data_IF_436068403307
#
_entry.id   IF_436068403307
#
_cell.length_a   1.000
_cell.length_b   1.000
_cell.length_c   1.000
_cell.angle_alpha   90.00
_cell.angle_beta   90.00
_cell.angle_gamma   90.00
#
_symmetry.space_group_name_H-M   'P 1'
#
loop_
_entity.id
_entity.type
_entity.pdbx_description
1 polymer ?
#
# COMPACT_ATOMS: atom_id res chain seq x y z
N UNK A 1 -12.42 28.38 -9.40
CA UNK A 1 -12.87 27.35 -10.07
C UNK A 1 -13.28 26.07 -8.84
N UNK A 2 -13.48 25.45 -8.84
CA UNK A 2 -12.90 24.27 -7.04
C UNK A 2 -11.94 23.23 -8.16
N UNK A 3 -11.04 22.90 -6.51
CA UNK A 3 -9.65 22.40 -7.17
C UNK A 3 -10.23 20.67 -7.35
N UNK A 4 -10.16 20.29 -8.02
CA UNK A 4 -10.23 19.04 -8.69
C UNK A 4 -9.56 17.65 -7.47
N UNK A 5 -9.95 16.84 -7.57
CA UNK A 5 -9.41 15.57 -6.74
C UNK A 5 -8.16 14.67 -7.19
N UNK A 6 -8.05 15.17 -8.76
CA UNK A 6 -7.20 14.66 -9.61
C UNK A 6 -6.07 15.46 -9.83
N UNK A 7 -6.30 16.75 -9.59
CA UNK A 7 -5.07 18.04 -9.23
C UNK A 7 -4.71 18.04 -7.39
N UNK A 8 -5.20 17.53 -6.62
CA UNK A 8 -4.91 17.27 -6.06
C UNK A 8 -3.99 15.87 -5.38
N UNK A 9 -4.89 14.87 -5.92
CA UNK A 9 -3.79 13.65 -5.88
C UNK A 9 -2.53 13.64 -6.68
N UNK A 10 -2.66 14.60 -7.72
CA UNK A 10 -1.50 14.76 -8.87
C UNK A 10 -0.45 15.73 -8.06
N UNK A 11 -0.77 16.43 -6.66
CA UNK A 11 0.09 17.38 -5.85
C UNK A 11 0.72 16.68 -4.78
N UNK A 12 -0.20 15.68 -4.51
CA UNK A 12 0.37 14.51 -2.95
C UNK A 12 1.54 13.68 -4.08
N UNK A 13 1.46 13.20 -5.22
CA UNK A 13 2.45 12.14 -5.98
C UNK A 13 3.26 12.81 -5.92
N UNK A 14 3.62 14.35 -6.70
CA UNK A 14 4.59 15.01 -6.95
C UNK A 14 5.03 15.28 -5.76
N UNK A 15 4.90 15.34 -4.81
CA UNK A 15 5.75 15.65 -3.67
C UNK A 15 7.15 14.93 -3.35
N UNK A 16 8.03 15.46 -2.67
CA UNK A 16 9.28 15.22 -3.07
C UNK A 16 9.54 14.82 -1.26
N UNK A 17 9.80 15.67 -0.24
CA UNK A 17 9.61 15.18 0.75
C UNK A 17 8.59 14.35 1.62
N UNK A 18 9.20 13.68 2.76
CA UNK A 18 7.99 13.09 3.06
C UNK A 18 7.25 13.74 3.94
N UNK A 19 7.67 15.04 4.56
CA UNK A 19 6.95 16.25 5.29
C UNK A 19 6.02 16.96 4.29
N UNK A 20 6.58 17.24 3.08
CA UNK A 20 5.47 17.84 2.25
C UNK A 20 4.27 16.51 1.23
N UNK A 21 4.72 15.30 1.14
CA UNK A 21 3.93 14.22 0.97
C UNK A 21 2.65 13.73 2.24
N UNK A 22 3.35 13.77 3.12
CA UNK A 22 2.08 13.60 4.42
C UNK A 22 1.38 14.80 4.83
N UNK A 23 1.72 16.11 4.54
CA UNK A 23 0.78 17.48 4.75
C UNK A 23 0.34 17.52 3.38
N UNK A 24 0.57 17.41 2.14
CA UNK A 24 -0.29 17.19 1.04
C UNK A 24 -1.72 16.13 0.97
N UNK A 25 -1.19 15.14 1.64
CA UNK A 25 -2.01 13.99 1.72
C UNK A 25 -3.42 14.26 2.76
N UNK A 26 -2.66 14.78 3.85
CA UNK A 26 -3.93 15.45 4.94
C UNK A 26 -4.94 16.48 4.01
N UNK A 27 -4.14 17.33 3.98
CA UNK A 27 -4.54 18.38 3.07
C UNK A 27 -5.92 17.97 2.01
N UNK A 28 -5.63 17.24 1.06
CA UNK A 28 -6.09 16.55 0.41
C UNK A 28 -7.05 15.99 0.74
N UNK A 29 -7.19 15.02 1.57
CA UNK A 29 -8.07 13.73 2.46
C UNK A 29 -9.36 14.63 3.06
N UNK A 30 -8.75 15.80 4.08
CA UNK A 30 -9.37 16.60 4.50
C UNK A 30 -10.67 17.46 3.47
N UNK A 31 -9.81 17.77 2.64
CA UNK A 31 -10.58 18.49 1.40
C UNK A 31 -11.73 18.49 0.84
N UNK A 32 -11.55 16.42 0.66
CA UNK A 32 -12.36 15.48 0.43
C UNK A 32 -13.47 15.26 0.65
N UNK A 33 -13.07 15.46 2.28
CA UNK A 33 -14.16 14.84 3.48
C UNK A 33 -15.42 16.06 3.72
N UNK A 34 -14.86 17.43 3.33
CA UNK A 34 -15.50 18.63 3.19
C UNK A 34 -16.35 18.71 2.13
N UNK A 35 -16.08 17.64 1.40
CA UNK A 35 -16.45 18.06 -0.57
C UNK A 35 -16.29 18.96 -1.09
N UNK A 36 -14.76 19.54 -1.19
CA UNK A 36 -14.56 20.81 -1.67
C UNK A 36 -13.39 20.49 -3.12
N UNK A 37 -13.42 19.06 -3.02
CA UNK A 37 -12.36 18.46 -4.41
C UNK A 37 -13.43 17.89 -5.18
N UNK A 38 -13.60 18.50 -6.32
CA UNK A 38 -14.81 17.60 -7.62
C UNK A 38 -14.25 16.77 -8.23
N UNK A 39 -15.26 15.72 -8.63
CA UNK A 39 -14.51 14.61 -9.83
C UNK A 39 -15.28 14.58 -11.18
N UNK A 40 -14.13 15.87 -11.71
CA UNK A 40 -14.86 15.79 -13.21
C UNK A 40 -14.69 14.17 -14.22
N UNK A 41 -16.20 14.68 -14.79
CA UNK A 41 -16.63 13.45 -15.35
C UNK A 41 -15.85 13.59 -16.76
N UNK A 42 -15.01 14.80 -17.34
CA UNK A 42 -14.72 15.01 -18.39
C UNK A 42 -13.21 15.33 -18.84
N UNK A 43 -12.82 14.64 -17.27
CA UNK A 43 -11.37 15.05 -17.19
C UNK A 43 -10.43 14.47 -17.89
N UNK A 44 -9.14 15.40 -18.37
CA UNK A 44 -8.40 14.65 -19.53
C UNK A 44 -7.77 13.29 -18.61
N UNK A 45 -7.48 12.44 -19.77
CA UNK A 45 -6.31 11.27 -19.70
C UNK A 45 -5.28 11.57 -18.41
N UNK A 46 -5.12 10.62 -17.62
CA UNK A 46 -3.90 10.92 -16.59
C UNK A 46 -2.40 10.98 -17.63
N UNK A 47 -2.16 12.01 -17.28
CA UNK A 47 -0.70 11.76 -17.40
C UNK A 47 0.18 10.48 -16.64
N UNK A 48 1.24 9.56 -17.08
CA UNK A 48 2.04 8.82 -17.10
C UNK A 48 2.73 9.24 -15.93
N UNK A 49 2.46 9.09 -14.54
CA UNK A 49 3.69 8.78 -13.50
C UNK A 49 4.35 7.53 -13.87
N UNK A 50 5.74 7.48 -13.84
CA UNK A 50 6.99 7.41 -13.95
C UNK A 50 7.43 6.55 -12.92
N UNK A 51 7.50 7.29 -11.66
CA UNK A 51 8.26 7.34 -10.37
C UNK A 51 7.32 8.46 -9.55
N UNK A 52 6.48 8.60 -8.02
CA UNK A 52 6.47 9.71 -7.44
C UNK A 52 7.48 10.38 -6.96
N UNK A 53 7.39 11.56 -6.47
CA UNK A 53 8.25 12.45 -5.70
C UNK A 53 8.90 11.59 -4.79
N UNK A 54 9.64 11.34 -4.42
CA UNK A 54 10.82 10.86 -3.33
C UNK A 54 11.64 11.50 -3.04
N UNK A 55 12.09 11.42 -1.86
CA UNK A 55 13.24 11.89 -1.63
C UNK A 55 14.47 11.35 -1.90
N UNK A 56 15.95 11.66 -2.14
CA UNK A 56 17.16 11.20 -2.30
C UNK A 56 17.31 10.10 -2.03
N UNK A 57 16.92 9.99 -0.42
CA UNK A 57 17.22 9.15 0.38
C UNK A 57 16.28 8.57 0.70
N UNK A 58 15.47 7.19 1.04
CA UNK A 58 16.16 5.96 1.28
C UNK A 58 17.24 5.73 -0.02
N UNK A 59 18.21 5.01 -0.81
CA UNK A 59 18.85 4.19 -2.00
C UNK A 59 17.79 3.27 -2.23
N UNK A 60 16.80 3.05 -3.41
CA UNK A 60 16.52 2.20 -4.23
C UNK A 60 17.52 1.17 -4.55
N UNK A 61 17.37 -0.02 -3.64
CA UNK A 61 18.40 -1.19 -3.99
C UNK A 61 17.67 -2.03 -4.36
N UNK A 62 18.75 -3.33 -5.35
CA UNK A 62 17.82 -4.48 -5.69
C UNK A 62 17.62 -5.15 -4.38
N UNK A 63 16.23 -6.29 -3.82
CA UNK A 63 15.84 -6.83 -2.87
C UNK A 63 17.10 -7.66 -2.37
N UNK A 64 17.75 -8.64 -2.95
CA UNK A 64 18.75 -9.08 -3.13
C UNK A 64 19.85 -8.26 -1.99
N UNK A 65 20.38 -6.94 -2.51
CA UNK A 65 21.18 -6.39 -1.76
C UNK A 65 20.81 -5.51 -0.50
N UNK A 66 19.52 -5.70 0.14
CA UNK A 66 19.53 -5.39 1.05
C UNK A 66 19.96 -5.74 2.72
N UNK A 67 20.00 -5.00 3.42
CA UNK A 67 20.86 -5.58 4.51
C UNK A 67 20.11 -6.46 5.29
N UNK A 68 20.37 -7.39 5.93
CA UNK A 68 19.88 -8.26 6.61
C UNK A 68 19.26 -7.55 8.07
N UNK A 69 17.64 -7.48 8.37
CA UNK A 69 17.36 -7.04 9.45
C UNK A 69 16.90 -7.99 10.68
N UNK A 70 17.14 -7.34 12.15
CA UNK A 70 16.72 -8.87 12.53
C UNK A 70 16.91 -7.91 14.12
N UNK A 71 15.97 -8.30 14.91
CA UNK A 71 15.46 -8.34 16.28
C UNK A 71 16.14 -7.99 17.95
N UNK A 72 17.46 -8.24 17.13
CA UNK A 72 18.93 -8.42 18.39
C UNK A 72 19.52 -7.48 18.38
N UNK A 73 19.53 -6.12 18.37
CA UNK A 73 19.84 -4.93 18.36
C UNK A 73 19.18 -3.79 18.24
N UNK A 74 19.74 -2.65 18.48
CA UNK A 74 18.32 -1.24 18.47
C UNK A 74 18.88 -0.90 16.88
N UNK A 75 19.82 -0.93 15.93
CA UNK A 75 20.38 -0.83 15.01
C UNK A 75 19.21 -1.53 13.88
N UNK A 76 19.61 -2.62 14.28
CA UNK A 76 18.67 -3.79 13.12
C UNK A 76 16.78 -3.52 13.77
N UNK A 77 16.61 -3.22 14.95
CA UNK A 77 15.15 -2.63 15.30
C UNK A 77 15.06 -1.54 14.60
N UNK A 78 15.93 -0.60 14.53
CA UNK A 78 15.67 0.63 13.72
C UNK A 78 15.58 -0.20 12.28
N UNK A 79 16.23 -0.35 11.25
CA UNK A 79 16.22 -0.70 9.74
C UNK A 79 14.77 -1.90 9.53
N UNK A 80 14.26 -2.29 11.01
CA UNK A 80 13.31 -2.96 10.94
C UNK A 80 12.19 -2.08 10.36
N UNK A 81 11.64 -0.97 11.52
CA UNK A 81 10.65 -0.27 11.42
C UNK A 81 10.57 0.96 10.43
N UNK A 82 11.94 1.07 10.19
CA UNK A 82 12.69 2.13 8.85
C UNK A 82 11.69 1.33 7.70
N UNK A 83 11.86 0.03 7.51
CA UNK A 83 11.37 -0.97 5.91
C UNK A 83 9.47 -0.66 5.88
N UNK A 84 9.14 -1.05 7.31
CA UNK A 84 7.48 -0.86 7.60
C UNK A 84 7.76 0.67 7.24
N UNK A 85 8.02 1.97 7.72
CA UNK A 85 7.81 3.23 7.41
C UNK A 85 7.85 3.35 5.93
N UNK A 86 8.83 2.86 5.10
CA UNK A 86 8.85 2.72 3.56
C UNK A 86 7.71 1.87 3.05
N UNK A 87 7.27 0.69 3.45
CA UNK A 87 5.86 0.08 2.96
C UNK A 87 5.07 1.22 2.98
N UNK A 88 5.04 2.16 4.06
CA UNK A 88 3.30 2.95 4.32
C UNK A 88 3.84 4.34 3.20
N UNK A 89 4.92 4.48 3.46
CA UNK A 89 5.42 5.48 2.45
C UNK A 89 4.61 5.30 1.13
N UNK A 90 5.05 3.81 0.24
CA UNK A 90 4.74 3.73 -0.61
C UNK A 90 2.94 3.66 -1.08
N UNK A 91 2.65 3.05 0.05
CA UNK A 91 1.12 2.78 0.38
C UNK A 91 0.46 4.27 0.06
N UNK A 92 0.76 5.15 0.75
CA UNK A 92 0.44 6.75 0.55
C UNK A 92 0.66 6.69 -1.42
N UNK A 93 1.46 6.29 -2.11
CA UNK A 93 1.53 7.00 -3.31
C UNK A 93 0.90 6.00 -4.65
N UNK A 94 0.13 4.33 -4.13
CA UNK A 94 -0.36 3.70 -4.75
C UNK A 94 -1.64 3.84 -4.72
N UNK A 95 -2.21 4.57 -3.31
CA UNK A 95 -3.33 4.77 -3.12
C UNK A 95 -3.89 6.21 -3.91
N UNK A 96 -2.83 7.23 -3.94
CA UNK A 96 -3.07 8.14 -4.74
C UNK A 96 -3.18 8.16 -6.73
N UNK A 97 -1.93 7.46 -6.58
CA UNK A 97 -1.73 7.02 -8.43
C UNK A 97 -3.47 5.64 -8.87
N UNK A 98 -4.01 5.18 -7.64
CA UNK A 98 -5.03 4.44 -8.03
C UNK A 98 -6.14 5.97 -8.05
N UNK A 99 -6.83 6.59 -7.19
CA UNK A 99 -7.39 7.87 -7.25
C UNK A 99 -7.06 8.44 -8.53
N UNK A 100 -5.75 9.06 -8.79
CA UNK A 100 -5.02 9.36 -10.01
C UNK A 100 -5.16 8.83 -11.50
N UNK A 101 -4.95 7.87 -11.34
CA UNK A 101 -5.28 6.78 -13.06
C UNK A 101 -6.22 6.42 -13.58
N UNK A 102 -7.66 6.13 -12.61
CA UNK A 102 -8.30 5.31 -12.76
C UNK A 102 -9.22 6.35 -12.99
N UNK A 103 -9.52 6.84 -14.02
CA UNK A 103 -10.76 7.98 -14.59
C UNK A 103 -11.91 7.14 -14.93
N UNK A 104 -13.33 7.81 -14.38
CA UNK A 104 -14.78 7.22 -14.74
C UNK A 104 -15.11 6.33 -13.57
N UNK A 105 -14.32 6.16 -12.57
CA UNK A 105 -14.70 5.30 -11.71
C UNK A 105 -15.96 5.86 -10.88
N UNK A 106 -16.70 5.05 -9.72
CA UNK A 106 -17.67 5.70 -8.85
C UNK A 106 -17.37 6.87 -7.69
N UNK A 107 -17.73 7.39 -7.10
CA UNK A 107 -17.29 8.32 -6.06
C UNK A 107 -16.97 7.67 -4.90
N UNK A 108 -17.06 6.30 -4.67
CA UNK A 108 -16.92 5.50 -3.81
C UNK A 108 -15.57 4.49 -3.83
N UNK A 109 -14.63 4.58 -5.02
CA UNK A 109 -13.28 4.31 -5.74
C UNK A 109 -12.23 5.12 -5.04
N UNK A 110 -13.20 6.06 -4.93
CA UNK A 110 -11.90 7.71 -5.23
C UNK A 110 -11.72 7.73 -3.27
N UNK A 111 -13.20 7.86 -2.96
CA UNK A 111 -13.63 7.68 -0.98
C UNK A 111 -12.73 6.38 -0.58
N UNK A 112 -12.75 5.30 -0.96
CA UNK A 112 -11.97 4.01 -0.51
C UNK A 112 -9.84 4.67 -0.67
N UNK A 113 -9.78 5.06 -1.51
CA UNK A 113 -8.47 5.35 -1.65
C UNK A 113 -8.12 6.44 -1.20
N UNK A 114 -8.68 7.52 -1.22
CA UNK A 114 -8.37 8.61 -0.51
C UNK A 114 -7.91 8.46 1.09
N UNK A 115 -9.14 7.54 1.96
CA UNK A 115 -8.99 7.04 2.97
C UNK A 115 -7.82 6.55 3.17
N UNK A 116 -7.31 5.17 2.43
CA UNK A 116 -6.33 4.22 2.33
C UNK A 116 -5.18 5.82 2.84
N UNK A 117 -5.18 6.50 1.75
CA UNK A 117 -4.22 7.51 1.79
C UNK A 117 -3.88 8.00 2.62
N UNK A 118 -4.74 8.47 3.59
CA UNK A 118 -4.90 9.06 4.89
C UNK A 118 -4.54 8.38 5.99
N UNK A 119 -4.80 6.87 6.13
CA UNK A 119 -4.24 6.01 6.98
C UNK A 119 -3.01 5.71 6.84
N UNK A 120 -2.43 5.82 5.84
CA UNK A 120 -0.45 5.32 5.20
C UNK A 120 -0.37 6.31 6.02
N UNK A 121 -0.15 7.94 5.18
CA UNK A 121 0.56 8.55 6.07
C UNK A 121 0.28 8.55 7.63
N UNK A 122 -0.79 8.55 8.31
CA UNK A 122 -0.46 8.51 9.85
C UNK A 122 0.32 7.36 10.21
N UNK A 123 0.20 6.20 9.33
CA UNK A 123 1.12 4.87 9.90
C UNK A 123 2.34 5.38 9.85
N UNK A 124 2.70 6.05 8.54
CA UNK A 124 3.99 6.28 8.47
C UNK A 124 4.67 7.46 9.29
N UNK A 125 3.60 8.26 9.71
CA UNK A 125 3.96 9.22 11.04
C UNK A 125 4.29 8.26 12.16
N UNK A 126 3.35 7.38 13.19
CA UNK A 126 3.63 6.68 13.47
C UNK A 126 5.12 5.98 13.86
N UNK A 127 5.15 5.18 12.17
CA UNK A 127 6.31 4.39 12.80
C UNK A 127 7.96 5.17 12.58
N UNK A 128 7.77 6.38 11.84
CA UNK A 128 8.81 7.84 11.36
C UNK A 128 9.06 8.19 13.13
N UNK A 129 8.22 8.50 13.89
CA UNK A 129 8.13 8.95 14.97
C UNK A 129 8.89 7.79 16.11
N UNK A 130 8.46 6.82 15.77
CA UNK A 130 9.09 5.38 16.59
C UNK A 130 10.62 5.09 16.06
N UNK A 131 10.83 5.82 14.83
CA UNK A 131 12.07 5.81 14.36
C UNK A 131 13.25 6.20 14.96
N UNK A 132 12.79 7.29 15.03
CA UNK A 132 13.21 8.40 15.84
C UNK A 132 13.92 8.20 16.99
N UNK A 133 13.02 7.47 18.02
CA UNK A 133 13.50 7.42 19.34
C UNK A 133 14.23 6.01 19.11
N UNK A 134 14.65 5.74 18.43
CA UNK A 134 15.91 4.55 17.83
C UNK A 134 17.55 5.69 17.46
N UNK A 135 17.30 6.72 17.19
CA UNK A 135 18.37 7.85 16.92
C UNK A 135 18.07 7.63 15.25
N UNK A 136 17.40 7.53 14.51
CA UNK A 136 17.15 7.25 13.36
C UNK A 136 16.20 7.78 12.39
N UNK A 137 16.34 8.38 11.24
CA UNK A 137 15.15 9.13 10.45
C UNK A 137 14.60 7.89 8.74
N UNK A 138 13.67 8.50 8.41
CA UNK A 138 13.38 7.68 7.44
C UNK A 138 14.21 8.09 6.36
N UNK A 139 15.15 7.26 5.69
CA UNK A 139 16.17 7.47 4.96
C UNK A 139 17.21 6.89 5.25
N UNK A 140 18.00 6.58 6.27
CA UNK A 140 19.29 5.99 6.98
C UNK A 140 19.42 5.11 6.61
N UNK A 141 18.41 3.69 6.02
CA UNK A 141 18.32 2.66 5.48
C UNK A 141 18.16 2.81 4.26
N UNK A 142 18.41 1.34 3.47
CA UNK A 142 18.44 1.40 2.17
C UNK A 142 17.16 0.19 1.73
N UNK A 143 16.06 0.85 1.25
CA UNK A 143 15.15 0.22 0.60
C UNK A 143 14.61 -0.27 -0.72
N UNK A 144 13.66 -1.20 -1.41
CA UNK A 144 13.68 -1.30 -2.32
C UNK A 144 11.94 -0.76 -3.11
N UNK A 145 12.01 -1.35 -4.37
CA UNK A 145 11.30 -0.15 -4.98
C UNK A 145 10.00 -1.31 -5.12
N UNK A 146 10.09 -2.37 -4.79
CA UNK A 146 8.91 -3.88 -5.31
C UNK A 146 7.39 -3.90 -5.03
N UNK A 147 6.86 -2.45 -4.99
CA UNK A 147 5.71 -2.32 -4.78
C UNK A 147 5.27 -1.04 -5.99
N UNK A 148 5.74 -0.31 -6.34
CA UNK A 148 5.92 0.46 -7.19
C UNK A 148 6.17 -0.02 -8.45
N UNK A 149 7.09 -1.28 -8.95
CA UNK A 149 6.95 -1.55 -10.26
C UNK A 149 6.08 -2.30 -10.43
N UNK A 150 5.27 -2.83 -9.31
CA UNK A 150 4.27 -3.51 -9.61
C UNK A 150 2.78 -2.49 -10.25
N UNK A 151 3.13 -1.96 -9.45
CA UNK A 151 1.91 -0.86 -9.94
C UNK A 151 2.37 -0.14 -11.40
N UNK A 152 3.55 0.39 -11.94
CA UNK A 152 4.01 0.40 -12.86
C UNK A 152 3.84 -0.86 -14.16
N UNK A 153 3.99 -2.16 -14.00
CA UNK A 153 3.34 -2.83 -14.57
C UNK A 153 2.05 -3.31 -15.00
N UNK A 154 1.31 -2.65 -14.08
CA UNK A 154 -0.32 -2.47 -14.10
C UNK A 154 -0.77 -1.18 -14.44
N UNK A 155 -0.47 -0.51 -14.49
CA UNK A 155 -0.27 1.31 -14.96
C UNK A 155 -1.48 0.76 -15.81
N UNK A 156 -1.52 0.47 -16.68
CA UNK A 156 -2.96 0.36 -18.19
C UNK A 156 -4.13 -0.74 -17.52
N UNK A 157 -4.14 -1.17 -16.95
CA UNK A 157 -4.98 -2.21 -16.13
C UNK A 157 -5.49 -1.93 -14.98
N UNK A 158 -6.86 -1.39 -14.52
CA UNK A 158 -7.78 -1.15 -13.51
C UNK A 158 -7.87 -2.73 -12.42
N UNK A 159 -8.37 -3.37 -13.78
CA UNK A 159 -8.17 -4.87 -12.74
C UNK A 159 -7.31 -5.59 -12.40
N UNK A 160 -6.50 -5.52 -13.19
CA UNK A 160 -5.16 -6.18 -12.63
C UNK A 160 -4.57 -5.55 -11.69
N UNK A 161 -4.39 -3.71 -11.48
CA UNK A 161 -4.31 -3.44 -10.64
C UNK A 161 -4.93 -4.23 -9.24
N UNK A 162 -5.81 -3.64 -9.54
CA UNK A 162 -7.00 -4.16 -7.77
C UNK A 162 -6.61 -5.28 -7.49
N UNK A 163 -6.58 -6.51 -8.39
CA UNK A 163 -6.05 -7.96 -8.09
C UNK A 163 -4.64 -7.57 -7.63
N UNK A 164 -3.37 -7.58 -8.35
CA UNK A 164 -2.30 -7.64 -7.30
C UNK A 164 -1.57 -6.51 -6.23
N UNK A 165 -1.76 -5.31 -6.31
CA UNK A 165 -1.45 -4.84 -5.69
C UNK A 165 -1.82 -4.50 -4.23
N UNK A 166 -2.98 -3.94 -4.10
CA UNK A 166 -3.74 -4.39 -2.47
C UNK A 166 -3.49 -5.58 -1.92
N UNK A 167 -3.79 -6.31 -2.99
CA UNK A 167 -4.67 -7.38 -2.75
C UNK A 167 -3.42 -8.86 -2.38
N UNK A 168 -2.61 -8.78 -2.93
CA UNK A 168 -1.37 -9.37 -2.96
C UNK A 168 0.00 -9.11 -2.12
N UNK A 169 0.13 -7.41 -2.66
CA UNK A 169 1.28 -7.02 -2.04
C UNK A 169 1.50 -6.42 -0.84
N UNK A 170 0.22 -5.53 -0.93
CA UNK A 170 0.20 -4.81 0.36
C UNK A 170 -0.54 -5.55 1.38
N UNK A 171 -1.56 -6.66 1.54
CA UNK A 171 -1.81 -8.09 1.59
C UNK A 171 -0.92 -8.93 2.83
N UNK A 172 0.45 -8.43 2.24
CA UNK A 172 1.36 -9.67 2.74
C UNK A 172 1.42 -8.65 3.98
N UNK A 173 1.09 -8.05 4.65
CA UNK A 173 1.43 -6.94 5.79
C UNK A 173 -0.05 -8.02 6.72
N UNK A 174 -0.92 -8.34 6.50
CA UNK A 174 -1.80 -9.17 7.30
C UNK A 174 -1.43 -11.05 7.71
N UNK A 175 0.28 -10.65 6.97
CA UNK A 175 0.16 -12.10 7.13
C UNK A 175 1.92 -12.56 7.84
N UNK A 176 2.82 -11.27 7.75
CA UNK A 176 3.52 -11.66 8.44
C UNK A 176 3.79 -10.52 9.60
N UNK A 177 2.98 -9.19 9.84
CA UNK A 177 2.86 -8.74 10.97
C UNK A 177 2.67 -9.27 12.57
N UNK A 178 1.59 -10.05 12.36
CA UNK A 178 1.10 -11.03 13.60
C UNK A 178 2.78 -11.60 14.14
N UNK A 179 3.28 -12.01 13.30
CA UNK A 179 4.70 -13.00 13.83
C UNK A 179 5.44 -11.87 14.16
N UNK A 180 5.57 -10.85 14.08
CA UNK A 180 6.68 -9.88 14.05
C UNK A 180 6.15 -9.36 15.78
N UNK A 181 5.12 -9.16 15.86
CA UNK A 181 3.88 -8.72 17.01
C UNK A 181 4.35 -9.42 18.00
N UNK A 182 4.40 -10.78 18.30
CA UNK A 182 4.29 -12.13 19.06
C UNK A 182 6.50 -11.58 19.05
N UNK A 183 7.48 -11.45 18.26
CA UNK A 183 8.71 -11.43 18.27
C UNK A 183 9.42 -10.15 19.42
N UNK A 184 8.55 -8.96 19.10
CA UNK A 184 8.78 -7.78 19.56
C UNK A 184 8.11 -7.66 21.00
N UNK A 185 6.80 -8.32 21.27
CA UNK A 185 6.64 -8.71 22.68
C UNK A 185 7.32 -9.22 23.57
N UNK A 186 7.68 -10.23 23.16
CA UNK A 186 8.68 -11.73 23.51
C UNK A 186 10.01 -10.93 24.11
N UNK A 187 10.51 -9.24 23.36
CA UNK A 187 11.81 -8.75 23.48
C UNK A 187 11.74 -7.38 24.49
N UNK A 188 10.37 -7.25 24.83
CA UNK A 188 9.38 -5.98 25.40
C UNK A 188 8.98 -4.88 25.14
N UNK A 189 9.20 -4.90 23.50
CA UNK A 189 8.67 -3.79 22.75
C UNK A 189 7.72 -3.45 22.57
N UNK A 190 7.17 -3.05 23.74
CA UNK A 190 5.58 -2.55 23.22
C UNK A 190 4.98 -1.08 22.77
N UNK A 191 5.87 -0.60 22.62
CA UNK A 191 5.86 1.15 21.96
C UNK A 191 5.68 0.41 20.06
N UNK A 192 6.72 -0.56 20.16
CA UNK A 192 6.75 -0.95 18.45
C UNK A 192 5.52 -1.48 18.28
N UNK A 193 5.17 -2.70 19.13
CA UNK A 193 3.92 -3.62 19.08
C UNK A 193 2.34 -2.97 18.65
N UNK A 194 2.31 -1.68 20.14
CA UNK A 194 1.22 -0.98 19.55
C UNK A 194 1.03 -0.14 18.65
N UNK A 195 1.85 -0.26 17.97
CA UNK A 195 2.00 0.82 16.70
C UNK A 195 1.40 -0.48 15.59
N UNK A 196 2.26 -1.18 15.48
CA UNK A 196 1.90 -2.89 14.30
C UNK A 196 0.35 -3.11 14.87
N UNK A 197 -0.19 -3.16 15.81
CA UNK A 197 -1.35 -3.78 16.28
C UNK A 197 -2.78 -2.29 16.07
N UNK A 198 -1.77 -1.51 15.68
CA UNK A 198 -3.11 -0.35 15.22
C UNK A 198 -2.87 -0.57 13.91
N UNK A 199 -1.73 -0.40 13.22
CA UNK A 199 -1.60 -0.42 10.97
C UNK A 199 -2.26 -1.91 10.69
N UNK A 200 -2.29 -3.12 11.67
CA UNK A 200 -2.44 -4.71 11.19
C UNK A 200 -4.49 -4.54 11.50
N UNK A 201 -4.98 -3.80 12.36
CA UNK A 201 -6.05 -3.05 12.41
C UNK A 201 -6.75 -2.71 11.25
N UNK A 202 -5.90 -1.66 10.95
CA UNK A 202 -6.75 -1.02 9.50
C UNK A 202 -6.57 -1.43 8.55
N UNK A 203 -5.33 -2.56 7.72
CA UNK A 203 -4.70 -2.80 6.80
C UNK A 203 -6.05 -3.83 6.25
N UNK A 204 -6.78 -4.31 6.93
CA UNK A 204 -7.85 -5.27 6.39
C UNK A 204 -8.60 -4.26 5.71
N UNK A 205 -9.28 -2.84 5.76
CA UNK A 205 -10.02 -2.36 5.49
C UNK A 205 -9.44 -2.08 4.25
N UNK A 206 -8.49 -1.68 4.21
CA UNK A 206 -7.27 -1.49 2.71
C UNK A 206 -7.18 -2.66 1.81
N UNK A 207 -6.86 -3.75 2.13
CA UNK A 207 -7.07 -4.66 1.33
C UNK A 207 -8.44 -5.23 1.00
N UNK A 208 -9.46 -5.07 1.52
CA UNK A 208 -11.51 -4.89 1.06
C UNK A 208 -11.02 -3.87 0.41
N UNK A 209 -10.81 -2.92 0.50
CA UNK A 209 -11.26 -2.09 -0.82
C UNK A 209 -10.49 -2.78 -2.32
N UNK A 210 -9.41 -3.02 -1.98
CA UNK A 210 -8.71 -3.88 -3.11
C UNK A 210 -9.86 -4.88 -3.98
N UNK A 211 -9.76 -5.83 -2.74
CA UNK A 211 -11.07 -6.95 -3.48
C UNK A 211 -12.43 -6.46 -3.97
N UNK A 212 -13.02 -5.27 -3.00
CA UNK A 212 -14.45 -4.52 -3.57
C UNK A 212 -14.19 -4.32 -5.60
N UNK A 213 -12.78 -3.57 -5.75
CA UNK A 213 -13.01 -2.74 -6.91
C UNK A 213 -12.37 -3.83 -7.73
N UNK A 214 -11.22 -4.98 -7.04
CA UNK A 214 -11.44 -5.93 -8.46
C UNK A 214 -12.54 -6.66 -8.44
N UNK A 215 -13.21 -7.00 -8.09
CA UNK A 215 -14.41 -7.62 -8.73
C UNK A 215 -15.62 -6.61 -9.33
N UNK A 216 -15.44 -5.59 -8.85
CA UNK A 216 -16.00 -4.50 -9.78
C UNK A 216 -15.64 -4.88 -11.14
N UNK A 217 -14.78 -4.32 -11.45
CA UNK A 217 -14.07 -4.35 -12.72
C UNK A 217 -14.08 -5.99 -13.80
N UNK A 218 -14.27 -6.97 -12.69
CA UNK A 218 -14.49 -8.10 -13.17
C UNK A 218 -16.05 -8.31 -13.63
N UNK A 219 -17.05 -7.57 -12.55
CA UNK A 219 -18.20 -7.82 -13.29
C UNK A 219 -18.77 -6.51 -14.43
N UNK A 220 -17.70 -5.81 -13.93
CA UNK A 220 -17.99 -4.83 -15.72
C UNK A 220 -17.91 -5.39 -17.16
N UNK A 221 -16.57 -6.32 -16.98
CA UNK A 221 -15.46 -7.38 -17.93
C UNK A 221 -16.10 -8.40 -18.21
N UNK A 222 -17.18 -8.66 -17.55
CA UNK A 222 -18.37 -9.85 -17.74
C UNK A 222 -17.55 -10.79 -17.73
N UNK A 223 -16.05 -10.79 -16.97
CA UNK A 223 -14.93 -11.90 -16.53
C UNK A 223 -15.26 -13.02 -15.20
N UNK A 224 -14.93 -13.70 -14.76
CA UNK A 224 -14.73 -14.62 -13.43
C UNK A 224 -13.87 -14.09 -12.96
N UNK A 225 -14.22 -13.86 -11.66
CA UNK A 225 -12.72 -13.08 -10.72
C UNK A 225 -12.12 -14.04 -10.83
N UNK A 226 -12.52 -15.26 -9.94
CA UNK A 226 -11.34 -16.70 -9.33
C UNK A 226 -10.81 -16.91 -10.47
N UNK A 227 -11.22 -17.22 -11.95
CA UNK A 227 -10.08 -17.95 -12.70
C UNK A 227 -8.90 -16.67 -13.51
N UNK A 228 -9.94 -15.88 -13.39
CA UNK A 228 -9.44 -14.17 -13.48
C UNK A 228 -7.62 -14.13 -12.36
N UNK A 229 -8.24 -14.44 -11.19
CA UNK A 229 -7.11 -13.62 -10.24
C UNK A 229 -6.05 -14.82 -10.38
N UNK A 230 -6.45 -15.99 -10.81
CA UNK A 230 -5.16 -17.10 -11.15
C UNK A 230 -4.49 -17.16 -12.48
N UNK A 231 -4.95 -16.37 -13.24
CA UNK A 231 -4.46 -16.05 -14.41
C UNK A 231 -3.10 -15.04 -14.02
N UNK A 232 -3.50 -13.80 -13.37
CA UNK A 232 -2.95 -12.33 -12.92
C UNK A 232 -2.07 -12.61 -11.77
N UNK A 233 -2.29 -13.87 -11.17
CA UNK A 233 -1.05 -14.18 -9.96
C UNK A 233 0.31 -15.08 -10.97
N UNK A 234 0.00 -15.72 -12.07
CA UNK A 234 0.94 -16.60 -12.70
C UNK A 234 1.32 -15.83 -13.56
N UNK A 235 0.63 -14.64 -14.11
CA UNK A 235 1.41 -13.96 -15.02
C UNK A 235 2.15 -12.87 -14.43
N UNK A 236 2.00 -12.16 -13.62
CA UNK A 236 2.76 -11.30 -12.67
C UNK A 236 3.42 -11.24 -11.44
N UNK A 237 2.82 -11.82 -10.54
CA UNK A 237 3.38 -12.42 -8.82
C UNK A 237 3.82 -13.53 -8.42
N UNK A 238 3.82 -14.06 -9.25
CA UNK A 238 4.71 -15.58 -8.98
C UNK A 238 6.09 -15.64 -8.25
N UNK A 239 6.83 -14.53 -8.63
CA UNK A 239 8.15 -14.43 -8.08
C UNK A 239 8.19 -13.70 -6.46
N UNK A 240 6.96 -13.39 -6.45
CA UNK A 240 6.32 -12.31 -4.85
C UNK A 240 5.82 -12.95 -4.17
N UNK A 241 5.38 -14.29 -4.44
CA UNK A 241 4.11 -14.79 -3.39
C UNK A 241 4.90 -15.87 -2.69
N UNK A 242 4.96 -15.47 -1.51
CA UNK A 242 5.07 -16.16 -0.21
C UNK A 242 4.70 -16.78 0.93
N UNK A 243 4.27 -17.70 1.21
CA UNK A 243 3.50 -17.91 2.76
C UNK A 243 4.45 -18.05 4.15
N UNK A 244 3.29 -18.28 4.80
CA UNK A 244 2.43 -18.82 4.98
C UNK A 244 1.33 -17.73 4.87
N UNK A 245 -0.06 -17.95 4.32
CA UNK A 245 -0.99 -16.93 4.36
C UNK A 245 -1.81 -16.90 5.49
N UNK A 246 -2.21 -15.52 6.21
CA UNK A 246 -3.07 -15.35 6.99
C UNK A 246 -4.49 -15.80 6.89
N UNK A 247 -5.48 -16.61 6.36
CA UNK A 247 -6.14 -16.98 5.90
C UNK A 247 -7.69 -16.18 6.26
N UNK A 248 -7.80 -16.30 7.73
CA UNK A 248 -8.67 -15.27 8.71
C UNK A 248 -9.02 -13.73 8.20
N UNK A 249 -7.49 -13.63 8.32
CA UNK A 249 -7.58 -11.84 7.78
C UNK A 249 -7.90 -11.33 6.41
N UNK A 250 -7.23 -12.36 5.43
CA UNK A 250 -7.26 -11.90 3.96
C UNK A 250 -9.21 -12.55 3.51
N UNK A 251 -9.52 -13.59 4.50
CA UNK A 251 -11.21 -13.65 4.33
C UNK A 251 -12.06 -12.44 4.46
N UNK A 252 -11.55 -11.89 5.67
CA UNK A 252 -12.26 -11.06 6.64
C UNK A 252 -11.93 -9.74 5.67
N UNK A 253 -10.93 -9.76 4.85
CA UNK A 253 -10.86 -8.39 3.66
C UNK A 253 -10.78 -9.21 2.43
N UNK A 254 -12.21 -9.94 2.23
CA UNK A 254 -13.16 -10.57 0.86
C UNK A 254 -12.26 -11.81 0.14
N UNK A 255 -11.79 -11.98 0.30
CA UNK A 255 -10.96 -13.08 -0.31
C UNK A 255 -11.64 -14.18 -0.04
N UNK A 256 -11.94 -15.02 -0.88
CA UNK A 256 -12.82 -16.26 -1.38
C UNK A 256 -12.19 -17.45 -1.49
N UNK A 257 -12.76 -18.67 -0.21
CA UNK A 257 -12.09 -19.99 0.04
C UNK A 257 -11.16 -19.79 -1.63
N UNK A 258 -11.55 -20.38 -2.77
CA UNK A 258 -10.55 -20.83 -4.03
C UNK A 258 -9.65 -19.52 -4.58
N UNK A 259 -9.97 -18.57 -3.83
CA UNK A 259 -8.58 -17.46 -4.05
C UNK A 259 -7.51 -17.86 -2.95
N UNK A 260 -7.90 -18.28 -1.80
CA UNK A 260 -6.98 -18.41 -0.96
C UNK A 260 -6.11 -19.48 -1.64
N UNK A 261 -7.21 -21.15 -1.81
CA UNK A 261 -6.50 -22.03 -2.44
C UNK A 261 -5.87 -21.69 -3.43
N UNK A 262 -5.85 -20.76 -4.30
CA UNK A 262 -4.63 -20.23 -5.34
C UNK A 262 -3.36 -20.23 -4.94
N UNK A 263 -3.97 -18.82 -4.02
CA UNK A 263 -2.20 -18.28 -3.46
C UNK A 263 -1.77 -19.75 -2.85
N UNK A 264 -1.72 -20.43 -1.99
CA UNK A 264 -1.58 -21.28 -1.23
C UNK A 264 -0.62 -22.44 -2.47
N UNK A 265 -1.74 -22.54 -3.35
CA UNK A 265 -0.74 -23.61 -4.66
C UNK A 265 0.00 -23.07 -5.39
N UNK A 266 -0.01 -21.70 -5.65
CA UNK A 266 1.34 -20.59 -6.50
C UNK A 266 2.14 -20.31 -5.67
N UNK A 267 2.08 -20.71 -4.40
CA UNK A 267 3.72 -20.07 -3.72
C UNK A 267 4.55 -21.43 -3.31
N UNK A 268 3.67 -22.64 -3.37
CA UNK A 268 4.87 -23.71 -3.31
C UNK A 268 4.86 -23.99 -4.27
#
# INVERSE_FOLDING_TARGET
MSASLFDAARACLDAVTPEAKIAATFAAAEAFSRGELTIPDDAPAPEAIRMPGRPERPLLVHPRDLPRRGFGSNEGRAAFIHAIAHIEFNAIDLAWDAAYRFRGMPREFYADWVSVANDEARHFNLLRARLREFGHDYGDFDAHNGLWEMAEKTAHDGLARMALVPRVLEARGLDVTPGMIVKLRAMGDEATVAILETILREEVAHVAAGSRWYRWYCERAGVDPVPRFRELLAEYARAVLYGPFNHEARSAAGFGPEELEALEKLAG
#
